data_IF_893517546615
#
_entry.id   IF_893517546615
#
_cell.length_a   1.000
_cell.length_b   1.000
_cell.length_c   1.000
_cell.angle_alpha   90.00
_cell.angle_beta   90.00
_cell.angle_gamma   90.00
#
_symmetry.space_group_name_H-M   'P 1'
#
loop_
_entity.id
_entity.type
_entity.pdbx_description
1 polymer ?
#
# COMPACT_ATOMS: atom_id res chain seq x y z
N UNK A 1 -25.67 20.60 -34.11
CA UNK A 1 -24.64 20.02 -34.99
C UNK A 1 -23.59 19.73 -33.19
N UNK A 2 -23.27 18.24 -32.82
CA UNK A 2 -22.04 18.02 -31.74
C UNK A 2 -22.48 16.51 -31.37
N UNK A 3 -22.20 16.11 -31.98
CA UNK A 3 -22.47 14.45 -31.33
C UNK A 3 -20.85 14.07 -30.46
N UNK A 4 -20.69 14.25 -29.09
CA UNK A 4 -19.41 14.05 -28.39
C UNK A 4 -19.69 13.18 -27.14
N UNK A 5 -21.41 12.54 -26.91
CA UNK A 5 -21.44 12.16 -26.14
C UNK A 5 -21.64 10.31 -26.17
N UNK A 6 -21.44 10.05 -27.04
CA UNK A 6 -20.93 8.18 -26.87
C UNK A 6 -19.97 7.66 -27.04
N UNK A 7 -18.96 8.81 -27.39
CA UNK A 7 -17.27 7.94 -27.43
C UNK A 7 -17.07 7.42 -25.81
N UNK A 8 -17.82 8.13 -24.86
CA UNK A 8 -17.18 7.65 -23.44
C UNK A 8 -17.97 6.38 -22.70
N UNK A 9 -19.06 6.00 -23.50
CA UNK A 9 -19.76 4.97 -22.69
C UNK A 9 -19.04 3.58 -23.55
N UNK A 10 -18.40 3.52 -24.63
CA UNK A 10 -17.78 2.89 -25.16
C UNK A 10 -16.47 2.26 -24.52
N UNK A 11 -15.55 3.35 -24.30
CA UNK A 11 -14.41 2.54 -23.41
C UNK A 11 -14.91 1.85 -22.02
N UNK A 12 -15.82 2.23 -21.56
CA UNK A 12 -16.23 1.91 -19.91
C UNK A 12 -16.91 0.31 -20.04
N UNK A 13 -16.96 -0.05 -21.24
CA UNK A 13 -17.42 -1.76 -21.60
C UNK A 13 -16.70 -2.54 -21.74
N UNK A 14 -14.97 -2.32 -22.23
CA UNK A 14 -13.92 -3.16 -22.49
C UNK A 14 -13.12 -3.68 -21.73
N UNK A 15 -12.90 -3.04 -20.37
CA UNK A 15 -11.75 -3.24 -19.12
C UNK A 15 -12.53 -4.83 -18.13
N UNK A 16 -13.99 -5.32 -18.28
CA UNK A 16 -14.45 -6.14 -17.43
C UNK A 16 -14.10 -7.52 -17.05
N UNK A 17 -13.87 -8.10 -18.17
CA UNK A 17 -13.27 -9.12 -18.96
C UNK A 17 -12.38 -9.91 -19.24
N UNK A 18 -11.32 -9.93 -17.57
CA UNK A 18 -9.87 -10.88 -17.72
C UNK A 18 -9.48 -11.32 -16.12
N UNK A 19 -10.03 -10.83 -15.12
CA UNK A 19 -9.73 -11.52 -14.16
C UNK A 19 -10.79 -12.90 -13.69
N UNK A 20 -10.79 -13.67 -14.53
CA UNK A 20 -11.29 -15.44 -13.95
C UNK A 20 -10.54 -16.01 -14.13
N UNK A 21 -9.53 -16.38 -14.66
CA UNK A 21 -8.80 -17.17 -15.45
C UNK A 21 -7.72 -18.03 -15.29
N UNK A 22 -7.12 -17.37 -14.07
CA UNK A 22 -5.87 -17.58 -13.40
C UNK A 22 -5.38 -18.62 -12.38
N UNK A 23 -6.85 -18.25 -11.68
CA UNK A 23 -6.86 -19.34 -10.12
C UNK A 23 -7.14 -21.21 -10.54
N UNK A 24 -7.40 -21.44 -11.96
CA UNK A 24 -7.86 -23.05 -11.67
C UNK A 24 -6.82 -23.69 -12.22
N UNK A 25 -5.15 -23.16 -12.27
CA UNK A 25 -4.13 -23.49 -12.80
C UNK A 25 -3.11 -23.97 -11.72
N UNK A 26 -3.42 -24.14 -10.09
CA UNK A 26 -2.34 -24.47 -9.57
C UNK A 26 -3.33 -25.89 -8.74
N UNK A 27 -2.45 -27.04 -9.22
CA UNK A 27 -2.46 -28.22 -8.27
C UNK A 27 -1.54 -28.19 -7.04
N UNK A 28 -2.03 -27.95 -6.04
CA UNK A 28 -1.14 -28.55 -4.49
C UNK A 28 -0.71 -29.62 -4.32
N UNK A 29 0.65 -30.33 -4.93
CA UNK A 29 0.82 -31.60 -4.47
C UNK A 29 1.00 -31.25 -3.18
N UNK A 30 0.49 -32.48 -2.24
CA UNK A 30 1.35 -32.48 -0.91
C UNK A 30 1.93 -33.55 -0.26
N UNK A 31 3.33 -32.86 -0.54
CA UNK A 31 4.05 -33.63 -0.31
C UNK A 31 4.14 -35.05 0.88
N UNK A 32 4.41 -36.48 0.66
CA UNK A 32 4.19 -37.05 2.27
C UNK A 32 5.08 -36.89 3.11
N UNK A 33 4.96 -36.91 4.28
CA UNK A 33 5.81 -36.57 5.14
C UNK A 33 6.61 -38.27 5.69
N UNK A 34 7.57 -38.69 5.83
CA UNK A 34 8.12 -39.72 6.44
C UNK A 34 8.35 -39.71 7.79
N UNK A 35 8.20 -40.63 8.74
CA UNK A 35 8.10 -40.58 9.91
C UNK A 35 9.49 -40.96 10.35
N UNK A 36 10.41 -40.38 11.01
CA UNK A 36 11.50 -41.14 11.44
C UNK A 36 11.94 -41.02 13.07
N UNK A 37 11.63 -41.70 13.37
CA UNK A 37 11.74 -41.98 15.12
C UNK A 37 12.91 -41.66 15.80
N UNK A 38 12.44 -41.71 16.61
CA UNK A 38 13.13 -41.08 17.99
C UNK A 38 14.85 -41.88 18.76
N UNK A 39 15.92 -40.94 19.25
CA UNK A 39 16.82 -42.11 20.49
C UNK A 39 15.99 -40.93 21.61
N UNK A 40 16.52 -41.85 23.20
CA UNK A 40 15.60 -41.78 24.26
C UNK A 40 17.20 -40.80 25.18
N UNK A 41 16.93 -40.45 26.29
CA UNK A 41 17.82 -40.02 27.52
C UNK A 41 18.80 -39.28 27.38
N UNK A 42 19.09 -38.81 28.16
CA UNK A 42 18.87 -38.42 30.13
C UNK A 42 18.92 -37.38 30.70
N UNK A 43 18.34 -37.15 31.52
CA UNK A 43 18.22 -36.43 32.34
C UNK A 43 19.66 -35.66 33.15
N UNK A 44 19.70 -34.33 33.21
CA UNK A 44 20.26 -33.95 34.83
C UNK A 44 19.76 -32.91 35.24
N UNK A 45 19.23 -32.74 36.23
CA UNK A 45 19.01 -32.33 37.26
C UNK A 45 19.78 -30.61 37.78
N UNK A 46 19.30 -29.73 37.13
CA UNK A 46 20.01 -28.82 37.83
C UNK A 46 19.04 -26.86 37.89
N UNK A 47 18.03 -27.18 38.97
CA UNK A 47 17.66 -25.66 39.05
C UNK A 47 18.88 -25.02 39.93
N UNK A 48 19.27 -23.86 40.24
CA UNK A 48 17.93 -22.51 39.87
C UNK A 48 19.04 -21.45 39.08
N UNK A 49 18.09 -20.40 38.31
CA UNK A 49 17.06 -18.79 39.04
C UNK A 49 17.18 -18.28 37.74
N UNK A 50 15.72 -18.24 38.08
CA UNK A 50 14.81 -17.13 37.17
C UNK A 50 16.09 -15.81 36.92
N UNK A 51 15.87 -15.60 35.44
CA UNK A 51 16.29 -13.75 35.60
C UNK A 51 14.64 -13.72 35.07
N UNK A 52 14.37 -12.60 36.03
CA UNK A 52 13.20 -11.95 35.29
C UNK A 52 13.93 -11.07 34.81
N UNK A 53 13.83 -11.51 33.54
CA UNK A 53 13.86 -10.17 32.68
C UNK A 53 12.37 -9.87 32.08
N UNK A 54 11.94 -9.15 32.41
CA UNK A 54 11.19 -8.33 31.95
C UNK A 54 10.89 -8.33 30.56
N UNK A 55 10.21 -8.85 29.94
CA UNK A 55 10.06 -8.54 28.56
C UNK A 55 10.09 -7.32 28.44
N UNK A 56 11.22 -7.20 27.82
CA UNK A 56 11.90 -5.60 27.49
C UNK A 56 11.03 -5.14 26.11
N UNK A 57 9.62 -4.22 26.08
CA UNK A 57 9.13 -3.73 25.34
C UNK A 57 9.31 -4.00 24.24
N UNK A 58 9.15 -4.93 23.27
CA UNK A 58 9.36 -3.97 21.75
C UNK A 58 9.35 -3.08 21.17
N UNK A 59 10.32 -2.58 21.64
CA UNK A 59 10.53 -1.46 21.04
C UNK A 59 11.03 -1.85 19.21
N UNK A 60 10.04 -1.05 18.57
CA UNK A 60 10.10 -1.53 17.05
C UNK A 60 11.55 -1.16 16.63
N UNK A 61 12.50 -2.13 16.88
CA UNK A 61 14.10 -2.04 16.36
C UNK A 61 13.86 -2.99 14.71
N UNK A 62 12.68 -2.39 13.86
CA UNK A 62 12.29 -2.49 12.64
C UNK A 62 12.55 -1.74 11.86
N UNK A 63 12.59 -0.57 12.01
CA UNK A 63 12.84 0.64 10.84
C UNK A 63 14.31 0.28 10.86
N UNK A 64 15.30 0.87 11.59
CA UNK A 64 16.81 0.60 11.37
C UNK A 64 17.46 -0.21 10.74
N UNK A 65 16.24 -2.02 10.59
CA UNK A 65 17.28 -2.93 10.33
C UNK A 65 16.75 -2.95 8.97
N UNK A 66 15.20 -2.46 8.41
CA UNK A 66 15.14 -2.43 6.99
C UNK A 66 16.00 -1.45 5.83
N UNK A 67 16.41 -0.39 6.58
CA UNK A 67 16.83 0.63 5.94
C UNK A 67 18.62 0.09 5.57
N UNK A 68 19.31 -0.27 6.82
CA UNK A 68 20.42 -1.58 6.55
C UNK A 68 20.18 -2.54 5.72
N UNK A 69 19.36 -3.23 5.59
CA UNK A 69 18.95 -4.13 4.21
C UNK A 69 18.93 -4.09 3.06
N UNK A 70 18.36 -3.06 2.92
CA UNK A 70 18.05 -2.01 1.93
C UNK A 70 19.28 -1.95 1.07
N UNK A 71 20.15 -0.50 1.93
CA UNK A 71 21.68 -0.52 1.61
C UNK A 71 22.46 -1.78 1.29
N UNK A 72 22.19 -2.67 2.26
CA UNK A 72 23.12 -3.86 1.92
C UNK A 72 23.06 -4.56 0.66
N UNK A 73 21.41 -4.59 0.76
CA UNK A 73 20.89 -5.67 -0.88
C UNK A 73 21.40 -4.19 -2.01
N UNK A 74 21.07 -3.02 -2.10
CA UNK A 74 21.58 -2.24 -3.28
C UNK A 74 23.42 -2.42 -3.65
N UNK A 75 24.17 -2.34 -2.17
CA UNK A 75 25.76 -2.69 -2.38
C UNK A 75 25.96 -4.30 -3.55
N UNK A 76 25.52 -5.00 -2.71
CA UNK A 76 25.73 -6.59 -3.24
C UNK A 76 24.81 -7.02 -4.46
N UNK A 77 23.87 -6.23 -4.55
CA UNK A 77 22.81 -6.87 -5.63
C UNK A 77 23.53 -6.65 -7.21
N UNK A 78 24.99 -6.24 -7.33
CA UNK A 78 25.64 -6.90 -8.50
C UNK A 78 26.10 -8.13 -8.06
N UNK A 79 26.76 -8.46 -7.32
CA UNK A 79 27.37 -9.68 -7.06
C UNK A 79 26.47 -10.99 -6.94
N UNK A 80 25.42 -11.30 -6.62
CA UNK A 80 24.33 -11.72 -6.44
C UNK A 80 23.61 -12.22 -7.47
N UNK A 81 23.55 -13.81 -7.85
CA UNK A 81 22.73 -14.45 -8.66
C UNK A 81 21.82 -13.88 -9.06
N UNK A 82 21.18 -14.19 -10.18
CA UNK A 82 19.98 -13.77 -10.58
C UNK A 82 18.67 -14.24 -9.88
N UNK A 83 18.62 -15.28 -9.32
CA UNK A 83 18.22 -16.07 -8.56
C UNK A 83 18.05 -15.39 -7.32
N UNK A 84 19.07 -15.38 -6.61
CA UNK A 84 19.12 -15.02 -5.30
C UNK A 84 18.86 -13.46 -5.37
N UNK A 85 19.38 -12.59 -6.03
CA UNK A 85 18.69 -11.07 -6.21
C UNK A 85 17.58 -11.01 -6.18
N UNK A 86 16.48 -11.54 -7.00
CA UNK A 86 15.09 -11.95 -7.16
C UNK A 86 14.37 -11.76 -5.88
N UNK A 87 15.16 -13.22 -5.33
CA UNK A 87 14.29 -13.90 -3.97
C UNK A 87 14.04 -12.72 -2.90
N UNK A 88 15.45 -12.38 -3.01
CA UNK A 88 16.39 -10.97 -1.69
C UNK A 88 14.99 -9.68 -2.20
N UNK A 89 14.96 -9.55 -3.21
CA UNK A 89 14.12 -8.09 -3.75
C UNK A 89 12.68 -8.72 -3.24
N UNK A 90 12.58 -10.11 -3.68
CA UNK A 90 10.85 -10.22 -3.06
C UNK A 90 10.56 -9.89 -1.32
N UNK A 91 11.82 -10.50 -1.22
CA UNK A 91 11.89 -10.74 0.62
C UNK A 91 11.94 -9.01 1.27
N UNK A 92 12.34 -8.17 0.50
CA UNK A 92 12.65 -6.56 0.44
C UNK A 92 11.36 -5.94 0.37
N UNK A 93 10.54 -6.44 -0.86
CA UNK A 93 9.25 -5.73 -0.77
C UNK A 93 8.07 -6.34 0.21
N UNK A 94 8.11 -7.77 0.60
CA UNK A 94 7.45 -8.22 1.75
C UNK A 94 7.08 -7.57 2.62
N UNK A 95 8.89 -7.07 3.19
CA UNK A 95 8.77 -6.16 4.38
C UNK A 95 8.34 -5.31 4.39
N UNK A 96 8.74 -4.28 2.72
CA UNK A 96 8.20 -2.69 2.77
C UNK A 96 6.71 -2.87 2.81
N UNK A 97 5.92 -4.01 2.64
CA UNK A 97 4.43 -4.37 2.53
C UNK A 97 3.91 -3.65 3.88
N UNK A 98 4.67 -5.07 5.03
CA UNK A 98 4.48 -4.61 6.55
C UNK A 98 4.62 -3.09 6.90
N UNK A 99 5.91 -2.93 6.56
CA UNK A 99 5.61 -1.44 7.28
C UNK A 99 4.84 -0.43 6.95
N UNK A 100 4.28 -0.54 5.66
CA UNK A 100 2.57 0.22 5.82
C UNK A 100 2.00 -0.10 6.17
N UNK A 101 1.51 -1.59 6.66
CA UNK A 101 0.74 -2.08 7.41
C UNK A 101 0.73 -2.19 9.18
N UNK A 102 2.03 -1.42 9.41
CA UNK A 102 2.23 -0.53 10.75
C UNK A 102 2.16 0.71 10.60
N UNK A 103 2.13 1.46 9.88
CA UNK A 103 2.31 2.63 9.33
C UNK A 103 2.54 3.82 8.50
N UNK A 104 3.59 3.08 8.20
CA UNK A 104 4.23 3.78 7.08
C UNK A 104 4.18 4.33 6.05
N UNK A 105 4.17 5.26 5.14
CA UNK A 105 3.66 5.75 4.28
C UNK A 105 3.59 5.48 3.08
N UNK A 106 2.32 4.60 2.48
CA UNK A 106 2.12 4.02 1.25
C UNK A 106 2.95 4.33 -0.05
N UNK A 107 3.05 6.04 -0.22
CA UNK A 107 3.41 6.48 -1.62
C UNK A 107 4.77 6.11 -1.20
N UNK A 108 5.75 7.04 -0.31
CA UNK A 108 6.92 6.48 -0.16
C UNK A 108 7.28 5.42 -0.55
N UNK A 109 6.88 4.40 0.81
CA UNK A 109 7.03 3.03 0.68
C UNK A 109 6.72 2.73 -1.69
N UNK A 110 5.87 2.89 -1.82
CA UNK A 110 5.83 2.36 -3.29
C UNK A 110 7.09 3.04 -4.06
N UNK A 111 7.42 4.02 -3.87
CA UNK A 111 8.84 4.98 -4.67
C UNK A 111 10.11 3.57 -4.18
N UNK A 112 9.78 3.24 -2.87
CA UNK A 112 11.30 2.46 -2.26
C UNK A 112 11.34 1.16 -3.30
N UNK A 113 10.24 0.61 -3.32
CA UNK A 113 9.44 -1.00 -4.23
C UNK A 113 9.89 -0.63 -5.39
N UNK A 114 9.24 0.43 -6.07
CA UNK A 114 9.61 0.00 -7.31
C UNK A 114 11.23 0.72 -7.87
N UNK A 115 12.49 0.71 -6.83
CA UNK A 115 13.86 0.50 -6.99
C UNK A 115 14.26 -0.97 -7.03
N UNK A 116 13.47 -1.71 -6.32
CA UNK A 116 13.51 -3.24 -6.27
C UNK A 116 12.49 -3.86 -7.85
N UNK A 117 11.86 -3.23 -7.93
CA UNK A 117 10.70 -4.47 -9.12
C UNK A 117 11.42 -4.76 -10.35
N UNK A 118 12.58 -4.03 -10.76
CA UNK A 118 12.94 -4.62 -12.08
C UNK A 118 14.24 -5.60 -11.74
N UNK A 119 14.31 -5.78 -10.53
CA UNK A 119 15.51 -7.55 -9.60
C UNK A 119 14.18 -8.72 -9.63
N UNK A 120 12.97 -8.21 -9.73
CA UNK A 120 12.00 -9.30 -9.69
C UNK A 120 11.00 -9.54 -10.98
N UNK A 121 10.75 -8.80 -11.61
CA UNK A 121 10.41 -8.91 -12.89
C UNK A 121 11.53 -8.07 -14.11
N UNK A 122 11.84 -8.14 -15.20
CA UNK A 122 12.88 -7.66 -15.86
C UNK A 122 12.00 -7.25 -17.48
N UNK A 123 11.10 -7.64 -17.75
CA UNK A 123 10.05 -7.39 -18.57
C UNK A 123 9.51 -5.74 -18.14
N UNK A 124 9.22 -5.11 -19.14
CA UNK A 124 9.05 -3.64 -18.66
C UNK A 124 7.49 -3.81 -18.34
N UNK A 125 6.62 -4.49 -19.22
CA UNK A 125 5.19 -4.65 -19.65
C UNK A 125 4.97 -5.19 -18.11
N UNK A 126 5.24 -6.49 -18.03
CA UNK A 126 5.16 -7.44 -17.08
C UNK A 126 4.85 -6.33 -15.30
N UNK A 127 6.33 -5.39 -15.25
CA UNK A 127 6.89 -5.09 -14.40
C UNK A 127 5.83 -3.72 -13.63
N UNK A 128 4.88 -3.28 -15.02
CA UNK A 128 4.14 -2.17 -14.72
C UNK A 128 2.90 -2.88 -14.27
N UNK A 129 2.52 -3.87 -14.42
CA UNK A 129 1.03 -4.60 -13.74
C UNK A 129 1.66 -5.10 -12.68
N UNK A 130 2.89 -5.46 -12.09
CA UNK A 130 3.48 -5.50 -10.77
C UNK A 130 3.44 -4.41 -9.96
N UNK A 131 4.06 -3.73 -10.23
CA UNK A 131 4.07 -2.04 -9.88
C UNK A 131 2.41 -1.66 -9.43
N UNK A 132 1.82 -1.78 -10.30
CA UNK A 132 -0.03 -1.34 -9.73
C UNK A 132 -0.56 -2.54 -8.95
N UNK A 133 -0.24 -4.18 -8.78
CA UNK A 133 -0.45 -5.11 -8.21
C UNK A 133 0.06 -4.64 -6.68
N UNK A 134 0.71 -4.33 -6.59
CA UNK A 134 1.50 -3.76 -5.23
C UNK A 134 1.52 -2.89 -4.59
N UNK A 135 0.76 -1.38 -5.85
CA UNK A 135 0.16 0.07 -4.59
C UNK A 135 -1.32 -0.32 -4.70
N UNK A 136 -1.83 -1.16 -5.37
CA UNK A 136 -3.34 -1.74 -4.67
C UNK A 136 -3.25 -2.31 -3.55
N UNK A 137 -2.29 -3.47 -3.04
CA UNK A 137 -2.16 -3.84 -1.71
C UNK A 137 -1.05 -3.18 -0.70
N UNK A 138 -0.39 -1.79 -0.90
CA UNK A 138 0.20 -0.70 -0.01
C UNK A 138 -1.23 -0.11 0.16
N UNK A 139 -2.03 0.54 -0.68
CA UNK A 139 -3.30 1.12 -0.32
C UNK A 139 -3.94 0.49 -0.06
N UNK A 140 -4.09 -0.97 0.24
CA UNK A 140 -5.20 -2.05 0.88
C UNK A 140 -4.74 -2.09 2.16
N UNK A 141 -3.66 -1.97 2.58
CA UNK A 141 -2.48 -2.28 3.91
C UNK A 141 -2.86 -0.99 4.71
N UNK A 142 -2.61 0.46 4.23
CA UNK A 142 -3.31 1.38 5.07
C UNK A 142 -4.16 1.80 4.88
N UNK A 143 -5.51 1.58 4.24
CA UNK A 143 -6.66 1.56 4.40
C UNK A 143 -7.21 0.72 5.95
N UNK A 144 -6.94 -0.46 6.00
CA UNK A 144 -6.80 -1.00 7.27
C UNK A 144 -6.62 -0.09 9.01
N UNK A 145 -5.61 0.55 8.71
CA UNK A 145 -5.17 1.58 9.89
C UNK A 145 -6.31 2.66 9.84
N UNK A 146 -6.84 2.99 8.82
CA UNK A 146 -8.17 4.42 9.14
C UNK A 146 -8.96 3.91 10.58
N UNK A 147 -8.95 4.46 11.25
CA UNK A 147 -9.92 4.30 12.17
C UNK A 147 -11.26 4.67 11.37
N UNK A 148 -12.36 3.64 11.79
CA UNK A 148 -13.69 4.79 11.01
C UNK A 148 -13.96 6.10 11.64
N UNK A 149 -14.36 7.09 10.97
CA UNK A 149 -14.40 8.26 11.61
C UNK A 149 -15.63 7.92 13.11
N UNK A 150 -15.42 8.83 13.82
CA UNK A 150 -16.30 8.77 14.89
C UNK A 150 -17.12 9.65 14.30
N UNK A 151 -18.99 10.03 15.12
CA UNK A 151 -20.12 10.66 14.74
C UNK A 151 -19.75 11.66 14.18
N UNK A 152 -18.90 12.63 14.87
CA UNK A 152 -18.64 14.32 15.09
C UNK A 152 -17.92 14.42 13.26
N UNK A 153 -16.81 13.45 12.90
CA UNK A 153 -15.89 13.26 11.75
C UNK A 153 -16.90 13.01 10.49
N UNK A 154 -17.49 12.24 11.30
CA UNK A 154 -18.81 11.68 9.98
C UNK A 154 -19.96 13.08 9.59
N UNK A 155 -19.67 14.27 10.55
CA UNK A 155 -20.76 15.10 10.67
C UNK A 155 -20.20 15.94 9.60
N UNK A 156 -18.70 16.11 9.87
CA UNK A 156 -18.01 16.86 9.34
C UNK A 156 -17.68 16.69 7.84
N UNK A 157 -17.89 15.25 7.68
CA UNK A 157 -17.44 15.08 6.00
C UNK A 157 -18.97 14.86 4.97
N UNK A 158 -19.89 15.02 5.93
CA UNK A 158 -21.59 14.88 5.33
C UNK A 158 -21.37 16.22 5.12
N UNK A 159 -21.04 17.50 5.91
CA UNK A 159 -21.18 19.02 5.89
C UNK A 159 -20.28 19.15 4.89
N UNK A 160 -18.72 18.52 4.76
CA UNK A 160 -17.74 19.11 3.36
C UNK A 160 -18.55 18.61 2.11
N UNK A 161 -18.89 17.21 1.94
CA UNK A 161 -19.67 16.72 1.10
C UNK A 161 -20.74 17.63 0.17
N UNK A 162 -21.64 18.28 1.43
CA UNK A 162 -22.63 19.52 0.60
C UNK A 162 -21.48 20.79 0.33
N UNK A 163 -20.97 21.32 1.26
CA UNK A 163 -20.28 22.75 0.59
C UNK A 163 -19.25 22.56 -0.72
N UNK A 164 -19.15 21.24 -0.89
CA UNK A 164 -17.89 21.03 -1.89
C UNK A 164 -19.20 21.19 -3.06
N UNK A 165 -19.82 20.77 -3.42
CA UNK A 165 -20.93 20.64 -4.68
C UNK A 165 -21.26 21.98 -4.73
N UNK A 166 -21.27 22.65 -3.61
CA UNK A 166 -22.30 24.60 -3.74
C UNK A 166 -20.93 24.93 -4.31
N UNK A 167 -19.74 24.79 -3.70
CA UNK A 167 -18.08 25.54 -4.19
C UNK A 167 -18.13 25.23 -5.87
N UNK A 168 -17.68 23.76 -6.24
CA UNK A 168 -17.81 23.57 -7.21
C UNK A 168 -18.72 23.67 -8.71
N UNK A 169 -20.06 24.30 -7.92
CA UNK A 169 -21.57 24.83 -8.96
C UNK A 169 -21.02 26.05 -8.93
N UNK A 170 -20.50 27.00 -8.06
CA UNK A 170 -20.52 27.91 -8.01
C UNK A 170 -19.33 28.86 -8.79
N UNK A 171 -18.06 27.87 -8.88
CA UNK A 171 -17.03 28.47 -9.77
C UNK A 171 -17.30 27.83 -11.28
N UNK A 172 -17.79 26.62 -11.42
CA UNK A 172 -18.31 26.09 -12.65
C UNK A 172 -19.24 27.30 -13.49
N UNK A 173 -20.25 27.94 -12.54
CA UNK A 173 -20.93 29.56 -13.32
C UNK A 173 -20.49 30.58 -13.21
N UNK A 174 -19.48 30.80 -12.86
CA UNK A 174 -18.40 31.95 -12.65
C UNK A 174 -17.13 32.07 -13.30
N UNK A 175 -16.59 30.72 -13.63
CA UNK A 175 -15.37 30.68 -14.14
C UNK A 175 -15.44 30.02 -15.51
N UNK A 176 -15.55 31.03 -16.76
CA UNK A 176 -15.56 30.13 -17.73
C UNK A 176 -14.10 29.42 -18.45
N UNK A 177 -12.81 30.15 -18.05
CA UNK A 177 -11.75 29.23 -18.42
C UNK A 177 -11.28 27.80 -17.71
N UNK A 178 -11.01 26.78 -18.51
CA UNK A 178 -11.23 25.45 -17.52
C UNK A 178 -9.97 25.58 -16.92
N UNK A 179 -8.83 25.97 -17.25
CA UNK A 179 -7.41 25.90 -16.42
C UNK A 179 -7.60 26.69 -14.65
N UNK A 180 -8.16 27.87 -14.89
CA UNK A 180 -8.76 28.80 -13.97
C UNK A 180 -9.65 28.11 -13.37
N UNK A 181 -10.91 27.76 -13.91
CA UNK A 181 -11.55 26.83 -12.68
C UNK A 181 -11.06 25.62 -11.82
N UNK A 182 -10.69 24.97 -12.57
CA UNK A 182 -9.80 23.46 -12.00
C UNK A 182 -8.90 24.13 -10.89
N UNK A 183 -8.35 25.46 -11.19
CA UNK A 183 -7.26 26.28 -9.74
C UNK A 183 -8.28 27.01 -8.98
N UNK A 184 -8.91 27.18 -9.24
CA UNK A 184 -10.22 27.65 -8.62
C UNK A 184 -11.20 26.93 -7.79
N UNK A 185 -11.35 26.28 -8.38
CA UNK A 185 -12.03 24.67 -7.72
C UNK A 185 -10.91 24.18 -6.06
N UNK A 186 -9.61 23.84 -6.58
CA UNK A 186 -8.50 23.53 -5.70
C UNK A 186 -8.87 24.35 -4.45
N UNK A 187 -8.31 25.68 -4.70
CA UNK A 187 -7.91 26.59 -3.63
C UNK A 187 -9.49 27.01 -2.67
N UNK A 188 -10.57 26.46 -3.18
CA UNK A 188 -11.61 27.00 -2.47
C UNK A 188 -12.17 25.60 -2.01
N UNK A 189 -11.77 24.35 -2.03
CA UNK A 189 -11.79 23.35 -1.45
C UNK A 189 -10.63 22.89 -0.31
N UNK A 190 -9.48 23.52 -1.02
CA UNK A 190 -8.54 23.30 0.28
C UNK A 190 -8.93 24.67 1.37
N UNK A 191 -9.84 25.81 1.07
CA UNK A 191 -9.75 26.76 2.42
C UNK A 191 -11.20 25.87 2.90
N UNK A 192 -12.21 25.41 2.08
CA UNK A 192 -13.35 24.94 2.51
C UNK A 192 -12.99 23.24 3.95
N UNK A 193 -11.85 22.79 3.35
CA UNK A 193 -11.13 21.76 4.12
C UNK A 193 -10.70 22.35 5.50
N UNK A 194 -9.73 23.12 5.56
CA UNK A 194 -9.21 24.27 6.76
C UNK A 194 -10.95 24.43 7.61
N UNK A 195 -11.67 24.84 6.72
CA UNK A 195 -12.50 25.06 7.95
C UNK A 195 -13.38 23.80 8.51
N UNK A 196 -13.68 23.26 7.84
CA UNK A 196 -14.60 22.19 8.56
C UNK A 196 -13.75 21.33 8.88
N UNK A 197 -12.75 20.77 9.05
CA UNK A 197 -11.84 19.62 9.35
C UNK A 197 -10.37 20.72 10.30
N UNK A 198 -10.55 21.99 10.11
CA UNK A 198 -8.70 22.46 10.90
C UNK A 198 -7.41 22.24 9.94
N UNK A 199 -7.38 21.75 8.75
CA UNK A 199 -6.52 21.37 7.90
C UNK A 199 -6.45 21.37 6.61
N UNK A 200 -5.71 21.55 5.95
CA UNK A 200 -5.50 21.73 4.61
C UNK A 200 -6.27 19.68 4.03
N UNK A 201 -5.02 18.91 3.98
CA UNK A 201 -5.41 17.27 4.19
C UNK A 201 -5.89 16.41 4.75
N UNK A 202 -6.90 16.19 5.53
CA UNK A 202 -7.39 15.84 6.63
C UNK A 202 -7.75 14.69 6.04
N UNK A 203 -6.95 13.58 7.13
CA UNK A 203 -7.04 11.75 7.65
C UNK A 203 -8.52 11.68 6.68
N UNK A 204 -9.31 11.92 7.05
CA UNK A 204 -11.11 12.20 6.75
C UNK A 204 -10.76 11.75 5.14
N UNK A 205 -10.59 12.06 4.78
CA UNK A 205 -10.34 12.38 2.91
C UNK A 205 -9.75 11.63 1.77
N UNK A 206 -8.13 10.97 2.73
CA UNK A 206 -7.43 10.29 2.57
C UNK A 206 -7.74 8.98 1.53
N UNK A 207 -8.96 8.59 1.94
CA UNK A 207 -9.06 7.04 1.25
C UNK A 207 -9.05 6.72 -0.39
#
# INVERSE_FOLDING_TARGET
MRPTLTWTLLALLLCGTAIGAVLLFYPSEPAPVAPFASPPQATPAAKPSIPSRAPEMNTATAPDNLEQQLGEFGRNAGQMSEIERKQAAEGLIEQLKREVAVGADPRQTFEEIQRLTPYVEADARRREALDFEIWMALKDNASVQQQAPTPGEEEQLREYAQESDKVIAEVLASVDDEEQRHAAIDERLKALRKQIFGEENPRLLQR
#
